data_IF_951901043220
#
_entry.id   IF_951901043220
#
_cell.length_a   1.000
_cell.length_b   1.000
_cell.length_c   1.000
_cell.angle_alpha   90.00
_cell.angle_beta   90.00
_cell.angle_gamma   90.00
#
_symmetry.space_group_name_H-M   'P 1'
#
loop_
_entity.id
_entity.type
_entity.pdbx_description
1 polymer ?
#
# COMPACT_ATOMS: atom_id res chain seq x y z
N UNK A 1 -8.25 -1.32 -0.18
CA UNK A 1 -7.76 -0.68 0.65
C UNK A 1 -8.27 -1.89 1.97
N UNK A 2 -7.47 -1.91 2.88
CA UNK A 2 -7.49 -2.89 4.07
C UNK A 2 -6.87 -1.44 5.86
N UNK A 3 -7.98 -1.84 6.02
CA UNK A 3 -7.76 -0.83 7.17
C UNK A 3 -7.34 -1.61 8.80
N UNK A 4 -6.67 -1.95 9.71
CA UNK A 4 -5.91 -2.67 10.47
C UNK A 4 -5.73 -1.77 11.71
N UNK A 5 -6.65 -1.81 12.92
CA UNK A 5 -6.24 -0.90 13.86
C UNK A 5 -5.59 -2.09 15.17
N UNK A 6 -3.75 -1.37 15.61
CA UNK A 6 -3.18 -2.30 16.15
C UNK A 6 -2.22 -1.86 17.22
N UNK A 7 -2.40 -2.15 18.54
CA UNK A 7 -1.69 -0.84 19.57
C UNK A 7 -1.75 0.40 19.17
N UNK A 8 -3.45 0.66 19.25
CA UNK A 8 -3.76 1.83 18.94
C UNK A 8 -3.23 2.74 17.81
N UNK A 9 -2.80 2.51 16.52
CA UNK A 9 -2.60 2.69 15.78
C UNK A 9 -3.17 2.28 14.58
N UNK A 10 -3.79 3.10 13.37
CA UNK A 10 -4.73 3.11 12.54
C UNK A 10 -4.10 2.41 11.18
N UNK A 11 -3.54 1.06 10.36
CA UNK A 11 -2.77 0.81 9.33
C UNK A 11 -3.38 0.72 8.60
N UNK A 12 -3.11 1.24 7.34
CA UNK A 12 -3.89 1.27 6.20
C UNK A 12 -3.39 0.47 4.93
N UNK A 13 -3.84 -0.15 4.34
CA UNK A 13 -2.91 -1.49 3.29
C UNK A 13 -3.76 -1.06 2.00
N UNK A 14 -2.63 -0.22 1.06
CA UNK A 14 -3.36 0.30 -0.55
C UNK A 14 -3.15 -1.11 -0.84
N UNK A 15 -3.57 -1.95 -1.26
CA UNK A 15 -3.30 -3.21 -2.20
C UNK A 15 -3.53 -3.23 -3.40
N UNK A 16 -3.33 -3.46 -4.73
CA UNK A 16 -3.65 -3.56 -5.92
C UNK A 16 -3.27 -4.80 -6.56
N UNK A 17 -3.94 -5.35 -6.85
CA UNK A 17 -4.21 -6.86 -7.51
C UNK A 17 -3.71 -6.83 -8.93
N UNK A 18 -2.82 -7.65 -9.50
CA UNK A 18 -2.46 -7.37 -10.65
C UNK A 18 -2.12 -9.22 -11.23
N UNK A 19 -3.03 -9.90 -12.32
CA UNK A 19 -2.44 -10.97 -12.99
C UNK A 19 -1.23 -11.44 -13.46
N UNK A 20 -1.00 -11.10 -14.91
CA UNK A 20 0.13 -11.28 -15.45
C UNK A 20 1.26 -10.48 -15.64
N UNK A 21 0.55 -9.00 -15.41
CA UNK A 21 1.64 -8.04 -15.73
C UNK A 21 1.15 -7.10 -14.57
N UNK A 22 2.26 -6.01 -14.62
CA UNK A 22 2.15 -4.49 -13.50
C UNK A 22 2.02 -3.34 -14.64
N UNK A 23 0.62 -2.85 -15.09
CA UNK A 23 0.26 -2.11 -15.27
C UNK A 23 1.23 -0.50 -15.12
N UNK A 24 0.94 0.13 -15.96
CA UNK A 24 2.04 1.37 -15.77
C UNK A 24 0.85 2.56 -15.02
N UNK A 25 -0.19 2.35 -14.80
CA UNK A 25 -1.29 2.92 -13.42
C UNK A 25 -1.29 2.44 -12.54
N UNK A 26 -0.69 1.79 -12.22
CA UNK A 26 -0.87 1.24 -10.70
C UNK A 26 -0.28 2.33 -9.79
N UNK A 27 0.55 2.88 -9.38
CA UNK A 27 1.04 4.32 -9.22
C UNK A 27 -0.01 5.36 -8.65
N UNK A 28 -0.91 5.27 -9.98
CA UNK A 28 -2.08 6.20 -9.86
C UNK A 28 -3.12 5.92 -8.73
N UNK A 29 -3.32 4.28 -9.31
CA UNK A 29 -4.31 3.83 -8.75
C UNK A 29 -4.20 3.82 -7.27
N UNK A 30 -3.16 3.77 -6.78
CA UNK A 30 -2.31 3.51 -5.68
C UNK A 30 -2.31 5.04 -4.66
N UNK A 31 -2.06 6.47 -5.29
CA UNK A 31 -2.19 7.49 -5.39
C UNK A 31 -3.78 7.74 -5.07
N UNK A 32 -5.36 7.05 -5.95
CA UNK A 32 -6.29 7.69 -5.79
C UNK A 32 -6.89 6.75 -4.44
N UNK A 33 -6.00 5.67 -3.93
CA UNK A 33 -6.52 5.76 -2.81
C UNK A 33 -5.54 6.05 -1.67
N UNK A 34 -4.59 7.10 -1.60
CA UNK A 34 -4.07 7.41 -0.57
C UNK A 34 -4.83 8.84 -0.43
N UNK A 35 -5.33 9.21 -1.84
CA UNK A 35 -5.88 10.80 -1.66
C UNK A 35 -7.64 10.66 -0.86
N UNK A 36 -8.30 9.02 -1.06
CA UNK A 36 -9.43 8.62 -0.59
C UNK A 36 -8.95 9.10 0.81
N UNK A 37 -8.21 8.50 1.50
CA UNK A 37 -7.29 8.51 2.82
C UNK A 37 -7.78 9.95 3.26
N UNK A 38 -6.31 10.67 2.09
CA UNK A 38 -6.42 11.71 3.28
C UNK A 38 -8.29 12.53 3.24
N UNK A 39 -9.24 12.11 2.55
CA UNK A 39 -10.12 12.66 2.77
C UNK A 39 -11.30 12.45 3.43
N UNK A 40 -10.89 11.25 3.68
CA UNK A 40 -11.94 9.91 4.93
C UNK A 40 -11.25 10.82 6.27
N UNK A 41 -10.03 11.44 6.30
CA UNK A 41 -9.08 11.75 7.30
C UNK A 41 -10.17 13.29 7.37
N UNK A 42 -9.33 13.97 6.89
CA UNK A 42 -10.11 15.52 6.83
C UNK A 42 -11.65 15.39 7.51
N UNK A 43 -12.57 14.81 7.14
CA UNK A 43 -13.88 14.34 7.09
C UNK A 43 -14.18 14.06 8.63
N UNK A 44 -13.39 12.83 9.18
CA UNK A 44 -12.94 12.21 10.43
C UNK A 44 -13.28 13.37 11.30
N UNK A 45 -12.04 14.74 11.12
CA UNK A 45 -11.61 15.85 11.73
C UNK A 45 -12.72 16.66 12.04
N UNK A 46 -13.26 16.74 10.40
CA UNK A 46 -14.43 17.91 10.86
C UNK A 46 -15.40 17.30 11.47
N UNK A 47 -16.06 16.45 11.93
CA UNK A 47 -17.00 16.02 11.97
C UNK A 47 -16.73 15.38 14.29
N UNK A 48 -15.65 15.29 13.75
CA UNK A 48 -15.01 14.66 15.64
C UNK A 48 -13.94 15.30 16.15
N UNK A 49 -13.74 15.36 17.06
CA UNK A 49 -12.66 16.24 17.92
C UNK A 49 -11.57 15.26 18.03
N UNK A 50 -11.05 14.52 17.79
CA UNK A 50 -10.54 13.22 17.77
C UNK A 50 -9.37 13.16 16.34
N UNK A 51 -8.32 13.26 17.11
CA UNK A 51 -6.89 13.58 15.92
C UNK A 51 -6.36 12.22 16.32
N UNK A 52 -6.65 11.75 14.97
CA UNK A 52 -6.00 10.50 14.45
C UNK A 52 -5.09 10.48 13.25
N UNK A 53 -3.51 9.93 13.84
CA UNK A 53 -3.06 9.56 12.48
C UNK A 53 -3.20 8.19 11.62
N UNK A 54 -3.06 8.24 10.38
CA UNK A 54 -3.62 7.22 9.39
C UNK A 54 -2.07 6.95 9.17
N UNK A 55 -1.66 5.71 8.88
CA UNK A 55 -0.31 4.65 8.48
C UNK A 55 -0.46 4.19 6.83
N UNK A 56 -0.77 4.94 6.06
CA UNK A 56 -0.71 4.26 4.75
C UNK A 56 1.09 3.38 4.11
N UNK A 57 0.74 2.16 4.15
CA UNK A 57 1.60 1.80 2.86
C UNK A 57 0.72 1.14 1.98
N UNK A 58 1.92 1.37 0.59
CA UNK A 58 1.40 0.83 -0.97
C UNK A 58 2.05 -0.32 -1.48
N UNK A 59 1.25 -1.38 -1.80
CA UNK A 59 1.42 -2.43 -2.43
C UNK A 59 1.00 -3.10 -3.38
N UNK A 60 1.45 -3.80 -4.79
CA UNK A 60 1.62 -4.56 -5.35
C UNK A 60 1.28 -5.14 -5.74
N UNK A 61 0.41 -6.68 -5.86
CA UNK A 61 0.64 -8.31 -5.91
C UNK A 61 0.63 -8.47 -6.98
N UNK A 62 1.22 -9.70 -8.07
CA UNK A 62 0.94 -10.06 -9.03
C UNK A 62 1.54 -11.53 -9.33
N UNK A 63 0.79 -12.14 -9.96
CA UNK A 63 1.48 -13.13 -10.44
C UNK A 63 2.33 -13.55 -11.45
N UNK A 64 3.20 -12.68 -11.77
CA UNK A 64 3.94 -11.90 -12.90
C UNK A 64 5.03 -13.32 -13.12
N UNK A 65 5.22 -13.83 -13.85
CA UNK A 65 6.22 -14.84 -14.07
C UNK A 65 7.83 -14.39 -13.88
N UNK A 66 8.17 -13.13 -14.39
CA UNK A 66 9.40 -12.32 -14.35
C UNK A 66 8.88 -11.17 -13.82
N UNK A 67 9.10 -10.41 -12.92
CA UNK A 67 8.88 -9.47 -12.41
C UNK A 67 9.93 -7.92 -12.53
N UNK A 68 11.30 -8.83 -12.20
CA UNK A 68 12.31 -8.23 -12.35
C UNK A 68 12.18 -6.72 -13.59
N UNK A 69 11.83 -6.66 -14.71
CA UNK A 69 12.23 -5.40 -15.72
C UNK A 69 11.46 -4.14 -14.69
N UNK A 70 10.57 -4.36 -13.96
CA UNK A 70 9.53 -3.62 -13.37
C UNK A 70 9.55 -3.05 -11.97
N UNK A 71 10.92 -3.57 -11.22
CA UNK A 71 11.54 -3.53 -9.65
C UNK A 71 12.75 -2.83 -10.19
N UNK A 72 13.17 -2.19 -8.36
CA UNK A 72 14.21 -1.65 -8.25
C UNK A 72 15.42 -3.04 -8.31
N UNK A 73 16.68 -2.07 -8.45
CA UNK A 73 17.88 -3.55 -7.97
C UNK A 73 17.47 -4.24 -7.00
N UNK A 74 17.17 -3.82 -5.72
CA UNK A 74 16.94 -5.18 -4.41
C UNK A 74 15.69 -6.30 -4.83
N UNK A 75 15.01 -5.71 -5.95
CA UNK A 75 13.54 -6.92 -6.65
C UNK A 75 12.84 -6.19 -5.71
N UNK A 76 12.48 -5.49 -5.28
CA UNK A 76 11.71 -5.10 -3.44
C UNK A 76 10.78 -4.19 -4.02
N UNK A 77 10.68 -2.79 -4.29
CA UNK A 77 9.73 -1.80 -4.58
C UNK A 77 9.40 -1.57 -6.75
N UNK A 78 8.70 -1.14 -7.00
CA UNK A 78 8.16 -0.31 -8.62
C UNK A 78 9.88 0.41 -8.41
N UNK A 79 10.10 -0.08 -9.97
CA UNK A 79 11.01 1.00 -10.17
C UNK A 79 10.81 2.86 -10.76
N UNK A 80 9.29 2.69 -10.89
CA UNK A 80 8.83 3.42 -11.04
C UNK A 80 8.21 4.68 -9.85
N UNK A 81 8.33 3.82 -9.09
CA UNK A 81 7.67 4.32 -7.73
C UNK A 81 8.07 3.61 -6.31
N UNK A 82 9.22 3.95 -5.92
CA UNK A 82 10.07 3.27 -4.85
C UNK A 82 9.08 3.24 -3.35
N UNK A 83 8.22 3.73 -3.58
CA UNK A 83 7.08 3.74 -2.26
C UNK A 83 6.14 2.74 -2.43
N UNK A 84 5.91 2.09 -3.77
CA UNK A 84 5.44 1.00 -3.79
C UNK A 84 5.74 -0.81 -3.68
N UNK A 85 5.73 -1.17 -2.90
CA UNK A 85 6.65 -2.90 -2.71
C UNK A 85 5.57 -3.51 -3.37
N UNK A 86 6.63 -4.59 -4.29
CA UNK A 86 6.00 -5.80 -4.72
C UNK A 86 5.68 -6.85 -4.15
N UNK A 87 4.88 -7.93 -4.49
CA UNK A 87 5.07 -9.04 -3.84
C UNK A 87 4.08 -9.99 -4.84
N UNK A 88 5.02 -11.13 -5.10
CA UNK A 88 4.06 -12.65 -5.66
C UNK A 88 3.10 -13.39 -4.61
N UNK A 89 1.69 -13.44 -4.90
CA UNK A 89 0.67 -14.55 -4.53
C UNK A 89 1.71 -15.42 -4.03
N UNK A 90 2.25 -15.99 -4.22
CA UNK A 90 2.94 -17.12 -3.67
C UNK A 90 4.03 -16.76 -2.55
N UNK A 91 4.30 -15.72 -2.19
CA UNK A 91 5.16 -15.21 -1.47
C UNK A 91 4.73 -14.79 -0.11
N UNK A 92 3.34 -14.33 -0.43
CA UNK A 92 2.48 -13.80 0.86
C UNK A 92 1.57 -14.59 1.25
N UNK A 93 1.51 -15.56 0.62
CA UNK A 93 0.37 -16.77 1.07
C UNK A 93 0.46 -17.55 2.54
N UNK A 94 -0.32 -16.67 3.05
CA UNK A 94 -1.07 -17.67 4.67
C UNK A 94 -0.04 -16.67 5.60
N UNK A 95 0.62 -15.09 4.91
CA UNK A 95 1.19 -14.18 5.74
C UNK A 95 -0.02 -13.60 6.35
N UNK A 96 0.33 -12.70 7.64
CA UNK A 96 -0.17 -11.64 8.01
C UNK A 96 -0.14 -10.27 7.82
N UNK A 97 -0.94 -9.30 7.82
CA UNK A 97 -1.38 -8.26 7.00
C UNK A 97 0.05 -7.01 7.78
N UNK A 98 0.05 -7.89 9.29
CA UNK A 98 1.07 -7.03 10.22
C UNK A 98 2.69 -7.49 9.78
N UNK A 99 2.46 -8.61 8.74
CA UNK A 99 3.81 -9.25 8.54
C UNK A 99 4.52 -8.73 7.26
N UNK A 100 3.28 -7.65 6.64
CA UNK A 100 4.18 -7.25 5.07
C UNK A 100 5.09 -5.98 5.51
N UNK A 101 5.95 -6.48 4.78
CA UNK A 101 7.57 -5.35 4.83
C UNK A 101 6.85 -4.18 3.89
N UNK A 102 7.03 -3.00 4.64
CA UNK A 102 7.46 -1.73 3.15
C UNK A 102 7.99 -0.40 4.18
N UNK A 103 8.62 0.22 4.24
CA UNK A 103 9.86 0.75 4.79
C UNK A 103 9.10 2.34 4.50
N UNK A 104 8.39 2.58 3.61
CA UNK A 104 7.74 3.95 2.78
C UNK A 104 6.48 3.78 3.60
N UNK A 105 6.23 4.16 4.47
CA UNK A 105 4.89 4.82 5.43
C UNK A 105 4.53 6.42 5.05
N UNK A 106 3.40 6.20 4.56
CA UNK A 106 2.91 7.52 4.62
C UNK A 106 2.26 7.91 5.72
N UNK A 107 2.42 8.98 6.68
CA UNK A 107 1.55 9.24 7.76
C UNK A 107 0.83 10.54 7.23
N UNK A 108 -0.51 10.32 7.17
CA UNK A 108 -1.89 10.96 7.32
C UNK A 108 -1.71 11.80 8.50
N UNK A 109 -2.04 13.00 8.44
CA UNK A 109 -2.17 13.94 10.07
C UNK A 109 -3.09 15.00 9.75
#
# INVERSE_FOLDING_TARGET
MVFNLRRNKLHVYCLEFKSESIPYDVPDQLKASVDWLKALHATINAYTTKRSAIQATKYVLSNHPDPSPYLDADGKYLQRDHTIRHYRYADVNGMALADLENSNIEVIR
#
